data_IF_480502563504
#
_entry.id   IF_480502563504
#
_cell.length_a   1.000
_cell.length_b   1.000
_cell.length_c   1.000
_cell.angle_alpha   90.00
_cell.angle_beta   90.00
_cell.angle_gamma   90.00
#
_symmetry.space_group_name_H-M   'P 1'
#
loop_
_entity.id
_entity.type
_entity.pdbx_description
1 polymer ?
#
# COMPACT_ATOMS: atom_id res chain seq x y z
N UNK A 1 19.53 12.05 -69.44
CA UNK A 1 18.25 11.79 -68.81
C UNK A 1 18.22 11.25 -67.37
N UNK A 2 17.91 12.24 -66.64
CA UNK A 2 17.46 12.88 -65.30
C UNK A 2 16.86 12.17 -64.03
N UNK A 3 17.63 11.87 -63.19
CA UNK A 3 16.75 12.06 -61.61
C UNK A 3 16.17 10.48 -61.48
N UNK A 4 15.98 9.54 -60.50
CA UNK A 4 16.51 9.92 -59.15
C UNK A 4 16.49 8.86 -58.29
N UNK A 5 17.43 8.16 -57.78
CA UNK A 5 17.66 6.91 -56.79
C UNK A 5 16.61 7.81 -55.33
N UNK A 6 15.70 7.41 -55.11
CA UNK A 6 14.90 7.50 -53.61
C UNK A 6 15.79 6.56 -52.44
N UNK A 7 16.55 7.52 -52.06
CA UNK A 7 16.67 6.46 -50.65
C UNK A 7 16.08 6.75 -49.68
N UNK A 8 15.68 5.58 -49.15
CA UNK A 8 14.51 5.26 -48.08
C UNK A 8 15.39 5.44 -46.83
N UNK A 9 16.08 6.23 -45.75
CA UNK A 9 16.27 6.06 -44.92
C UNK A 9 15.07 5.90 -43.57
N UNK A 10 15.94 4.40 -43.19
CA UNK A 10 15.41 3.91 -42.27
C UNK A 10 15.43 4.86 -40.86
N UNK A 11 14.68 5.80 -40.62
CA UNK A 11 15.21 5.89 -39.06
C UNK A 11 14.77 5.08 -37.89
N UNK A 12 15.96 4.19 -37.53
CA UNK A 12 15.57 3.29 -36.61
C UNK A 12 15.44 4.00 -35.14
N UNK A 13 13.91 4.27 -34.80
CA UNK A 13 13.30 4.71 -33.45
C UNK A 13 13.88 4.30 -32.85
N UNK A 14 15.31 4.42 -31.14
CA UNK A 14 15.29 3.75 -30.25
C UNK A 14 14.42 4.01 -29.52
N UNK A 15 13.65 2.60 -28.92
CA UNK A 15 12.49 2.65 -28.30
C UNK A 15 13.35 2.73 -26.20
N UNK A 16 12.95 3.72 -25.99
CA UNK A 16 13.64 4.06 -24.49
C UNK A 16 13.11 3.43 -23.65
N UNK A 17 12.96 2.70 -23.25
CA UNK A 17 12.17 1.16 -22.52
C UNK A 17 11.86 2.40 -20.97
N UNK A 18 10.71 3.10 -21.25
CA UNK A 18 10.34 3.77 -19.79
C UNK A 18 10.29 2.51 -17.97
N UNK A 19 11.47 2.48 -17.41
CA UNK A 19 11.08 1.74 -16.09
C UNK A 19 10.72 2.33 -15.06
N UNK A 20 9.16 1.78 -15.35
CA UNK A 20 8.26 2.48 -13.91
C UNK A 20 8.52 1.16 -12.92
N UNK A 21 9.87 1.45 -11.85
CA UNK A 21 10.55 0.99 -10.83
C UNK A 21 9.23 1.03 -9.63
N UNK A 22 9.10 0.00 -9.29
CA UNK A 22 8.47 0.05 -7.46
C UNK A 22 9.26 0.47 -6.47
N UNK A 23 8.79 1.05 -5.51
CA UNK A 23 9.66 1.45 -4.66
C UNK A 23 8.84 0.38 -3.10
N UNK A 24 9.94 -0.25 -2.77
CA UNK A 24 9.23 -1.27 -1.49
C UNK A 24 9.42 -0.27 -0.19
N UNK A 25 8.46 -0.24 0.41
CA UNK A 25 8.45 0.63 1.81
C UNK A 25 8.76 -0.26 3.15
N UNK A 26 9.12 0.35 3.80
CA UNK A 26 9.26 -0.20 5.65
C UNK A 26 8.25 -0.46 6.27
N UNK A 27 7.59 0.80 5.89
CA UNK A 27 6.23 0.97 6.81
C UNK A 27 5.10 1.36 5.81
N UNK A 28 3.89 0.64 6.42
CA UNK A 28 2.53 1.05 5.40
C UNK A 28 1.72 2.06 6.34
N UNK A 29 1.11 3.32 6.54
CA UNK A 29 0.64 4.47 6.40
C UNK A 29 -0.90 3.73 6.55
N UNK A 30 -1.77 3.79 7.69
CA UNK A 30 -3.48 3.40 7.25
C UNK A 30 -3.79 4.39 7.96
N UNK A 31 -5.65 4.23 7.62
CA UNK A 31 -6.30 5.30 8.35
C UNK A 31 -7.53 4.17 9.15
N UNK A 32 -7.71 4.56 10.37
CA UNK A 32 -9.04 3.48 10.76
C UNK A 32 -9.62 4.46 11.29
N UNK A 33 -11.41 4.16 11.40
CA UNK A 33 -12.25 5.10 11.74
C UNK A 33 -13.31 3.81 12.55
N UNK A 34 -13.53 4.14 13.63
CA UNK A 34 -14.30 4.02 14.66
C UNK A 34 -15.37 4.75 14.00
N UNK A 35 -16.70 3.92 13.78
CA UNK A 35 -17.83 4.29 13.47
C UNK A 35 -19.03 4.98 14.42
N UNK A 36 -18.71 4.05 15.41
CA UNK A 36 -19.35 4.42 16.57
C UNK A 36 -19.29 6.07 17.27
N UNK A 37 -17.81 6.19 17.25
CA UNK A 37 -17.46 7.31 17.66
C UNK A 37 -17.30 8.80 16.33
N UNK A 38 -17.09 8.39 15.31
CA UNK A 38 -16.76 9.05 14.06
C UNK A 38 -15.27 9.52 14.01
N UNK A 39 -14.50 9.02 14.75
CA UNK A 39 -12.86 9.54 14.75
C UNK A 39 -12.10 8.48 14.37
N UNK A 40 -11.86 9.41 13.02
CA UNK A 40 -10.89 8.90 12.13
C UNK A 40 -9.24 8.93 12.89
N UNK A 41 -8.72 8.12 13.20
CA UNK A 41 -7.09 7.96 12.75
C UNK A 41 -6.10 7.62 12.42
N UNK A 42 -4.92 7.94 12.50
CA UNK A 42 -3.97 7.41 11.17
C UNK A 42 -2.77 7.00 12.19
N UNK A 43 -2.07 5.61 11.59
CA UNK A 43 -1.66 4.57 12.58
C UNK A 43 -0.48 4.27 11.77
N UNK A 44 0.71 4.12 11.66
CA UNK A 44 2.29 3.89 11.07
C UNK A 44 1.97 2.34 11.31
N UNK A 45 2.75 1.66 10.51
CA UNK A 45 2.56 -0.46 10.55
C UNK A 45 3.80 -0.84 9.86
N UNK A 46 4.79 -1.39 10.75
CA UNK A 46 6.15 -1.48 9.93
C UNK A 46 5.87 -3.10 9.09
N UNK A 47 6.17 -3.45 8.27
CA UNK A 47 6.27 -4.68 7.02
C UNK A 47 6.27 -5.82 8.22
N UNK A 48 5.38 -6.68 7.70
CA UNK A 48 5.09 -8.18 8.89
C UNK A 48 5.18 -8.03 10.55
N UNK A 49 4.61 -6.54 10.26
CA UNK A 49 4.34 -5.99 12.09
C UNK A 49 3.12 -6.42 12.30
N UNK A 50 2.15 -6.30 13.37
CA UNK A 50 0.69 -6.54 13.82
C UNK A 50 0.65 -5.11 14.20
N UNK A 51 -0.38 -4.03 14.28
CA UNK A 51 -0.77 -3.32 14.82
C UNK A 51 -2.01 -3.60 15.53
N UNK A 52 -2.48 -3.22 16.67
CA UNK A 52 -4.12 -3.18 16.81
C UNK A 52 -4.90 -1.77 16.65
N UNK A 53 -5.90 -1.80 16.20
CA UNK A 53 -7.02 -0.93 15.95
C UNK A 53 -8.59 -1.01 16.43
N UNK A 54 -8.59 -0.76 17.66
CA UNK A 54 -10.34 -1.16 18.02
C UNK A 54 -9.77 -2.94 18.18
N UNK A 55 -10.52 -3.99 17.48
CA UNK A 55 -10.82 -5.06 17.26
C UNK A 55 -10.25 -5.67 16.38
N UNK A 56 -9.29 -4.78 15.30
CA UNK A 56 -8.92 -5.67 14.40
C UNK A 56 -7.27 -5.41 14.50
N UNK A 57 -6.88 -6.46 14.25
CA UNK A 57 -5.29 -6.61 14.17
C UNK A 57 -4.52 -6.62 12.40
N UNK A 58 -4.25 -5.14 12.45
CA UNK A 58 -3.58 -5.70 10.87
C UNK A 58 -1.95 -5.41 10.35
N UNK A 59 -1.70 -6.44 9.81
CA UNK A 59 -0.72 -6.53 9.43
C UNK A 59 -0.41 -6.50 7.57
N UNK A 60 0.07 -5.53 7.63
CA UNK A 60 1.25 -5.41 6.02
C UNK A 60 1.95 -6.18 5.90
N UNK A 61 1.70 -6.97 4.63
CA UNK A 61 3.27 -7.77 4.33
C UNK A 61 4.19 -6.81 2.93
N UNK A 62 3.78 -6.11 2.87
CA UNK A 62 4.15 -5.16 1.33
C UNK A 62 3.53 -4.02 1.52
N UNK A 63 4.36 -2.76 0.98
CA UNK A 63 4.11 -1.51 0.66
C UNK A 63 4.67 -1.48 -0.26
N UNK A 64 4.23 -0.86 -1.82
CA UNK A 64 4.86 -0.35 -2.61
C UNK A 64 4.36 0.94 -2.98
N UNK A 65 5.36 2.19 -3.14
CA UNK A 65 5.21 3.47 -3.68
C UNK A 65 5.75 3.65 -5.08
N UNK A 66 5.35 4.58 -5.93
CA UNK A 66 6.16 5.19 -7.26
C UNK A 66 6.97 6.29 -7.00
N UNK A 67 7.71 6.71 -8.00
CA UNK A 67 8.21 7.99 -8.04
C UNK A 67 7.60 9.26 -7.75
N UNK A 68 7.47 10.33 -7.64
CA UNK A 68 7.46 11.87 -7.67
C UNK A 68 6.74 12.31 -9.02
N UNK A 69 8.18 11.49 -10.37
CA UNK A 69 7.59 12.11 -11.43
C UNK A 69 6.56 10.79 -12.66
N UNK A 70 6.12 10.15 -11.69
CA UNK A 70 4.81 9.50 -12.33
C UNK A 70 3.71 9.57 -10.80
N UNK A 71 2.80 9.30 -12.20
CA UNK A 71 1.14 9.38 -10.64
C UNK A 71 1.56 8.35 -9.67
N UNK A 72 1.09 8.71 -8.72
CA UNK A 72 1.30 8.33 -6.97
C UNK A 72 0.61 7.18 -7.16
N UNK A 73 1.19 6.16 -7.24
CA UNK A 73 0.05 4.64 -7.32
C UNK A 73 1.00 3.88 -5.94
N UNK A 74 -0.22 3.94 -5.00
CA UNK A 74 0.31 3.24 -3.32
C UNK A 74 -0.67 2.12 -3.03
N UNK A 75 0.48 0.84 -3.34
CA UNK A 75 -0.54 -0.61 -3.25
C UNK A 75 -0.08 -1.27 -1.80
N UNK A 76 -0.60 -1.65 -1.21
CA UNK A 76 -0.28 -2.65 -0.02
C UNK A 76 -1.10 -4.21 -0.06
N UNK A 77 -0.11 -5.42 0.40
CA UNK A 77 -0.87 -6.33 0.34
C UNK A 77 -1.21 -6.34 1.68
N UNK A 78 -2.32 -6.72 2.59
CA UNK A 78 -2.75 -6.56 4.15
C UNK A 78 -3.52 -7.80 4.32
N UNK A 79 -3.21 -8.06 5.34
CA UNK A 79 -4.12 -9.38 5.92
C UNK A 79 -4.75 -8.63 7.19
N UNK A 80 -5.83 -8.58 8.15
CA UNK A 80 -6.42 -8.10 8.85
C UNK A 80 -7.19 -9.42 9.66
N UNK A 81 -7.19 -9.19 11.15
CA UNK A 81 -7.67 -10.66 11.69
C UNK A 81 -8.55 -9.48 12.83
N UNK A 82 -10.01 -10.74 13.00
CA UNK A 82 -10.85 -9.56 14.00
C UNK A 82 -10.33 -10.63 15.07
N UNK A 83 -10.31 -9.74 16.44
CA UNK A 83 -10.76 -10.37 17.92
C UNK A 83 -12.00 -10.72 17.92
N UNK A 84 -12.69 -11.41 18.07
CA UNK A 84 -14.04 -11.46 18.37
C UNK A 84 -14.35 -11.51 19.91
N UNK A 85 -15.53 -11.41 20.59
CA UNK A 85 -16.10 -11.20 21.77
C UNK A 85 -15.61 -12.97 22.64
N UNK A 86 -15.76 -13.96 22.00
CA UNK A 86 -15.18 -15.18 22.41
C UNK A 86 -13.34 -15.05 22.80
N UNK A 87 -12.76 -13.64 22.22
CA UNK A 87 -11.30 -13.94 22.51
C UNK A 87 -10.65 -14.76 21.19
N UNK A 88 -11.54 -15.28 20.23
CA UNK A 88 -11.18 -15.63 18.94
C UNK A 88 -10.45 -14.59 17.73
N UNK A 89 -9.18 -15.05 17.62
CA UNK A 89 -8.56 -14.55 16.12
C UNK A 89 -8.64 -15.13 15.00
N UNK A 90 -9.81 -14.37 14.10
CA UNK A 90 -10.32 -14.68 12.81
C UNK A 90 -9.47 -13.59 11.48
N UNK A 91 -8.84 -14.60 10.18
CA UNK A 91 -8.93 -13.54 9.00
C UNK A 91 -9.91 -13.16 8.81
N UNK A 92 -10.73 -11.70 8.43
CA UNK A 92 -11.50 -11.33 7.30
C UNK A 92 -11.56 -10.83 6.31
N UNK A 93 -9.78 -10.48 6.13
CA UNK A 93 -9.65 -9.69 5.07
C UNK A 93 -8.29 -10.10 4.47
N UNK A 94 -7.48 -10.55 3.22
CA UNK A 94 -6.65 -10.70 3.33
C UNK A 94 -6.45 -11.12 1.50
N UNK A 95 -5.79 -9.30 1.17
CA UNK A 95 -5.70 -8.97 -0.17
C UNK A 95 -4.90 -7.62 -0.20
N UNK A 96 -5.07 -6.80 -1.72
CA UNK A 96 -4.34 -5.97 -1.80
C UNK A 96 -5.22 -4.65 -1.95
N UNK A 97 -4.69 -3.60 -1.22
CA UNK A 97 -5.05 -2.17 -0.88
C UNK A 97 -4.64 -1.24 -1.67
N UNK A 98 -5.55 0.14 -2.32
CA UNK A 98 -5.14 1.22 -3.05
C UNK A 98 -5.23 2.41 -2.29
N UNK A 99 -4.28 3.02 -2.10
CA UNK A 99 -4.22 3.97 -1.24
C UNK A 99 -5.46 5.41 -1.89
N UNK A 100 -4.98 5.29 -3.48
CA UNK A 100 -5.65 6.46 -4.40
C UNK A 100 -7.36 5.94 -4.62
N UNK A 101 -7.73 4.89 -4.27
CA UNK A 101 -9.18 4.29 -4.17
C UNK A 101 -9.23 3.52 -3.42
N UNK A 102 -9.43 3.94 -2.27
CA UNK A 102 -9.77 3.05 -0.29
C UNK A 102 -11.35 2.41 0.03
N UNK A 103 -11.86 2.70 -1.03
CA UNK A 103 -13.63 2.06 -1.56
C UNK A 103 -13.24 0.87 -2.43
N UNK A 104 -12.37 0.29 -3.06
CA UNK A 104 -12.17 -0.88 -3.78
C UNK A 104 -11.71 -1.97 -2.79
N UNK A 105 -11.00 -1.59 -2.21
CA UNK A 105 -10.30 -3.15 -1.93
C UNK A 105 -10.17 -2.87 0.08
N UNK A 106 -10.97 -1.67 0.92
CA UNK A 106 -10.83 -1.64 2.36
C UNK A 106 -11.25 -2.57 3.05
N UNK A 107 -11.38 -2.64 4.23
CA UNK A 107 -11.68 -3.30 5.19
C UNK A 107 -12.73 -2.66 5.36
N UNK A 108 -14.17 -3.27 5.46
CA UNK A 108 -15.05 -2.50 5.99
C UNK A 108 -15.81 -4.10 7.01
N UNK A 109 -15.72 -3.23 7.98
CA UNK A 109 -16.22 -4.07 9.61
C UNK A 109 -17.70 -3.21 10.22
N UNK A 110 -18.35 -3.93 11.17
CA UNK A 110 -19.15 -3.18 11.45
C UNK A 110 -19.19 -1.92 12.16
N UNK A 111 -17.98 -2.34 13.14
CA UNK A 111 -18.07 -1.18 14.33
C UNK A 111 -16.40 -0.17 13.21
N UNK A 112 -15.51 -0.77 12.80
CA UNK A 112 -14.54 -0.25 12.12
C UNK A 112 -13.86 -0.21 10.39
N UNK A 113 -13.55 0.53 10.28
CA UNK A 113 -12.68 0.49 8.99
C UNK A 113 -11.57 0.67 9.02
N UNK A 114 -10.43 0.05 7.84
CA UNK A 114 -8.89 0.39 7.71
C UNK A 114 -8.94 0.55 6.37
N UNK A 115 -8.27 1.30 5.91
CA UNK A 115 -7.69 1.71 4.80
C UNK A 115 -5.78 2.26 4.39
N UNK A 116 -5.74 1.83 3.43
CA UNK A 116 -4.48 1.73 3.23
C UNK A 116 -4.06 3.72 2.97
N UNK A 117 -3.70 4.44 3.24
CA UNK A 117 -3.48 6.00 3.35
C UNK A 117 -2.07 6.12 2.60
N UNK A 118 -1.32 5.43 2.83
CA UNK A 118 0.41 5.92 2.27
C UNK A 118 1.10 5.06 2.13
N UNK A 119 2.23 5.01 2.01
CA UNK A 119 3.59 4.08 2.08
C UNK A 119 4.86 4.92 2.52
N UNK A 120 5.68 4.31 3.66
CA UNK A 120 7.09 5.48 3.30
C UNK A 120 8.06 4.37 3.96
N UNK A 121 9.03 5.28 4.00
CA UNK A 121 10.59 4.31 4.10
C UNK A 121 11.12 4.80 5.48
N UNK A 122 10.32 5.05 6.34
CA UNK A 122 10.87 5.56 7.85
C UNK A 122 9.78 6.16 8.87
N UNK A 123 9.06 5.82 9.92
CA UNK A 123 8.24 6.16 10.56
C UNK A 123 9.30 7.28 11.66
N UNK A 124 8.48 8.44 12.78
CA UNK A 124 8.70 8.80 13.72
C UNK A 124 8.24 8.16 15.08
N UNK A 125 7.44 7.05 14.40
CA UNK A 125 6.79 6.03 15.36
C UNK A 125 7.76 5.33 15.38
N UNK A 126 8.88 4.58 16.77
CA UNK A 126 9.85 4.01 16.87
C UNK A 126 8.79 2.44 16.69
N UNK A 127 9.44 1.62 15.84
CA UNK A 127 9.88 0.35 15.76
C UNK A 127 9.59 -0.16 16.77
N UNK A 128 8.36 -1.73 16.93
CA UNK A 128 8.54 -2.07 18.09
C UNK A 128 9.98 -2.62 18.25
N UNK A 129 10.65 -2.56 19.53
CA UNK A 129 11.71 -3.52 19.95
C UNK A 129 11.87 -4.76 19.70
N UNK A 130 12.34 -5.43 18.94
CA UNK A 130 12.56 -7.09 18.78
C UNK A 130 13.24 -6.56 19.94
N UNK A 131 11.97 -7.52 20.78
CA UNK A 131 12.64 -8.04 22.08
C UNK A 131 13.60 -9.32 21.68
N UNK A 132 14.48 -9.02 22.19
CA UNK A 132 16.07 -9.54 21.60
C UNK A 132 15.66 -10.81 22.96
N UNK A 133 15.54 -12.57 21.98
CA UNK A 133 15.54 -13.37 22.94
C UNK A 133 16.91 -13.77 21.84
#
# INVERSE_FOLDING_TARGET
MALALAGSALVAGAAVEAQAARINNRVAVFSGIDKITGRITTFDVYIDETVQFGALQVTPRVCYSRDETEAQKIDAFVEVDEITLDRKIRRIFSGWMFAESPGLNAVEHPIYDVWLKDCKQKSDVPAPDNAQN
#
